data_IF_004917401318
#
_entry.id   IF_004917401318
#
_cell.length_a   1.000
_cell.length_b   1.000
_cell.length_c   1.000
_cell.angle_alpha   90.00
_cell.angle_beta   90.00
_cell.angle_gamma   90.00
#
_symmetry.space_group_name_H-M   'P 1'
#
loop_
_entity.id
_entity.type
_entity.pdbx_description
1 polymer ?
#
# COMPACT_ATOMS: atom_id res chain seq x y z
N UNK A 1 -5.39 -51.17 -4.07
CA UNK A 1 -5.51 -50.51 -5.84
C UNK A 1 -6.25 -48.82 -5.28
N UNK A 2 -5.79 -47.96 -4.95
CA UNK A 2 -6.54 -46.75 -4.56
C UNK A 2 -6.00 -45.36 -5.31
N UNK A 3 -5.64 -45.93 -6.54
CA UNK A 3 -5.10 -44.07 -6.96
C UNK A 3 -6.11 -43.47 -8.03
N UNK A 4 -7.32 -43.74 -7.92
CA UNK A 4 -8.51 -43.25 -8.48
C UNK A 4 -9.16 -42.35 -7.39
N UNK A 5 -9.49 -42.57 -6.72
CA UNK A 5 -9.68 -41.48 -4.94
C UNK A 5 -9.83 -40.51 -5.49
N UNK A 6 -7.71 -40.17 -5.49
CA UNK A 6 -6.96 -38.56 -5.61
C UNK A 6 -7.15 -38.33 -6.55
N UNK A 7 -7.26 -38.97 -7.99
CA UNK A 7 -7.37 -38.04 -8.71
C UNK A 7 -8.76 -37.58 -9.05
N UNK A 8 -9.79 -37.85 -7.96
CA UNK A 8 -11.29 -37.87 -8.47
C UNK A 8 -11.04 -36.40 -7.53
N UNK A 9 -10.74 -36.17 -6.55
CA UNK A 9 -10.37 -35.15 -5.29
C UNK A 9 -10.01 -34.19 -6.20
N UNK A 10 -8.95 -34.10 -6.78
CA UNK A 10 -8.31 -33.27 -7.37
C UNK A 10 -8.22 -32.34 -8.45
N UNK A 11 -9.65 -33.42 -9.51
CA UNK A 11 -10.16 -32.66 -10.22
C UNK A 11 -11.54 -31.43 -10.14
N UNK A 12 -12.23 -32.17 -9.16
CA UNK A 12 -13.13 -31.43 -8.46
C UNK A 12 -13.05 -30.11 -7.95
N UNK A 13 -11.39 -29.80 -6.85
CA UNK A 13 -11.19 -28.63 -6.49
C UNK A 13 -10.28 -28.16 -7.75
N UNK A 14 -10.11 -28.11 -9.04
CA UNK A 14 -9.58 -27.73 -10.19
C UNK A 14 -10.67 -27.06 -11.16
N UNK A 15 -11.92 -28.04 -10.94
CA UNK A 15 -13.17 -26.84 -11.94
C UNK A 15 -13.34 -25.60 -11.15
N UNK A 16 -13.15 -24.48 -12.17
CA UNK A 16 -13.69 -23.14 -12.19
C UNK A 16 -14.84 -23.00 -11.34
N UNK A 17 -15.05 -21.88 -10.27
CA UNK A 17 -16.51 -22.11 -9.97
C UNK A 17 -17.56 -21.61 -10.77
N UNK A 18 -18.51 -22.36 -11.16
CA UNK A 18 -19.24 -21.83 -12.17
C UNK A 18 -19.84 -20.30 -11.95
N UNK A 19 -19.39 -19.45 -12.87
CA UNK A 19 -19.61 -18.18 -12.57
C UNK A 19 -21.24 -17.94 -12.85
N UNK A 20 -22.05 -17.22 -11.50
CA UNK A 20 -23.46 -17.15 -11.15
C UNK A 20 -23.68 -15.90 -12.89
N UNK A 21 -24.42 -16.36 -13.60
CA UNK A 21 -25.04 -15.64 -14.70
C UNK A 21 -26.13 -14.50 -14.00
N UNK A 22 -25.11 -13.65 -13.75
CA UNK A 22 -25.95 -12.16 -13.46
C UNK A 22 -27.38 -11.84 -14.52
N UNK A 23 -28.15 -10.76 -14.55
CA UNK A 23 -28.47 -10.40 -15.67
C UNK A 23 -27.58 -10.09 -16.28
N UNK A 24 -27.68 -9.53 -17.75
CA UNK A 24 -26.94 -9.09 -18.69
C UNK A 24 -26.85 -7.22 -18.21
N UNK A 25 -25.69 -6.82 -18.27
CA UNK A 25 -25.26 -5.36 -18.16
C UNK A 25 -26.86 -4.50 -18.86
N UNK A 26 -26.66 -3.44 -18.64
CA UNK A 26 -27.58 -2.50 -18.91
C UNK A 26 -26.88 -1.43 -20.04
N UNK A 27 -26.89 -1.44 -20.87
CA UNK A 27 -26.20 -0.72 -21.73
C UNK A 27 -26.49 0.76 -22.70
N UNK A 28 -26.32 1.90 -22.30
CA UNK A 28 -27.05 3.17 -22.48
C UNK A 28 -25.90 4.00 -23.74
N UNK A 29 -27.19 4.75 -24.68
CA UNK A 29 -26.33 5.54 -25.49
C UNK A 29 -26.38 6.60 -24.73
N UNK A 30 -25.28 7.60 -24.33
CA UNK A 30 -24.98 8.62 -24.26
C UNK A 30 -24.42 9.57 -25.11
N UNK A 31 -24.62 10.85 -25.35
CA UNK A 31 -24.01 11.96 -26.28
C UNK A 31 -22.95 12.76 -25.49
N UNK A 32 -22.21 12.80 -26.17
CA UNK A 32 -20.67 13.52 -25.59
C UNK A 32 -21.01 14.23 -24.62
N UNK A 33 -22.37 15.54 -24.10
CA UNK A 33 -22.34 16.27 -23.45
C UNK A 33 -23.08 16.18 -22.32
N UNK A 34 -23.75 14.90 -22.31
CA UNK A 34 -24.45 13.80 -21.09
C UNK A 34 -23.33 13.03 -20.42
N UNK A 35 -22.60 12.63 -21.51
CA UNK A 35 -21.07 11.78 -20.32
C UNK A 35 -20.29 12.78 -19.50
N UNK A 36 -20.48 13.89 -20.25
CA UNK A 36 -19.36 14.71 -19.35
C UNK A 36 -20.01 15.51 -18.49
N UNK A 37 -21.55 15.79 -18.14
CA UNK A 37 -21.92 15.81 -17.01
C UNK A 37 -21.94 14.72 -16.40
N UNK A 38 -22.88 13.83 -16.77
CA UNK A 38 -22.34 12.32 -15.67
C UNK A 38 -21.52 12.14 -14.97
N UNK A 39 -20.20 12.14 -16.06
CA UNK A 39 -18.77 12.10 -15.63
C UNK A 39 -18.44 13.60 -14.26
N UNK A 40 -18.61 14.63 -14.57
CA UNK A 40 -18.95 15.90 -13.54
C UNK A 40 -19.57 15.52 -12.46
N UNK A 41 -21.27 15.08 -12.44
CA UNK A 41 -22.13 14.72 -11.08
C UNK A 41 -21.33 13.75 -10.79
N UNK A 42 -20.73 12.54 -10.98
CA UNK A 42 -20.26 11.30 -10.21
C UNK A 42 -18.95 11.82 -9.17
N UNK A 43 -18.10 12.87 -9.78
CA UNK A 43 -16.91 13.39 -9.02
C UNK A 43 -16.42 11.96 -8.11
N UNK A 44 -16.19 11.76 -6.67
CA UNK A 44 -15.48 10.66 -6.76
C UNK A 44 -16.13 9.30 -7.14
N UNK A 45 -16.89 9.34 -7.19
CA UNK A 45 -17.56 7.91 -7.72
C UNK A 45 -17.52 7.26 -8.87
N UNK A 46 -17.58 6.06 -9.38
CA UNK A 46 -17.56 5.52 -10.90
C UNK A 46 -19.01 5.79 -11.01
N UNK A 47 -18.87 6.12 -12.57
CA UNK A 47 -20.29 6.64 -12.98
C UNK A 47 -21.34 5.21 -13.01
N UNK A 48 -21.14 3.96 -12.62
CA UNK A 48 -21.80 3.04 -12.47
C UNK A 48 -22.68 2.99 -10.88
N UNK A 49 -21.30 3.25 -9.88
CA UNK A 49 -21.57 3.94 -8.58
C UNK A 49 -23.12 4.73 -8.20
N UNK A 50 -22.21 5.98 -9.14
CA UNK A 50 -23.11 7.11 -9.41
C UNK A 50 -24.70 7.03 -9.99
N UNK A 51 -24.58 6.43 -10.83
CA UNK A 51 -25.72 5.72 -11.03
C UNK A 51 -26.83 5.01 -10.86
N UNK A 52 -26.01 3.81 -10.05
CA UNK A 52 -26.76 3.06 -8.76
C UNK A 52 -27.24 3.77 -8.03
N UNK A 53 -26.91 4.72 -7.26
CA UNK A 53 -27.27 5.47 -6.07
C UNK A 53 -28.18 6.52 -6.52
N UNK A 54 -27.81 7.06 -8.11
CA UNK A 54 -29.17 8.05 -8.38
C UNK A 54 -30.23 7.45 -8.49
N UNK A 55 -30.41 5.70 -9.34
CA UNK A 55 -31.77 5.19 -9.52
C UNK A 55 -32.07 4.42 -8.17
N UNK A 56 -31.11 4.14 -7.20
CA UNK A 56 -31.89 3.17 -6.55
C UNK A 56 -31.67 3.22 -5.06
N UNK A 57 -31.26 4.66 -4.98
CA UNK A 57 -30.81 5.43 -3.54
C UNK A 57 -29.76 4.57 -3.12
N UNK A 58 -29.55 5.52 -1.47
CA UNK A 58 -28.72 4.64 -0.62
C UNK A 58 -28.85 3.02 0.11
N UNK A 59 -30.23 2.87 0.58
CA UNK A 59 -30.56 1.53 0.93
C UNK A 59 -30.68 0.33 -0.16
N UNK A 60 -30.42 0.24 -1.16
CA UNK A 60 -30.67 -0.63 -2.11
C UNK A 60 -28.84 -1.15 -3.21
N UNK A 61 -28.05 -0.03 -2.58
CA UNK A 61 -26.81 -0.84 -3.14
C UNK A 61 -26.06 -2.12 -2.19
N UNK A 62 -26.60 -2.96 -3.00
CA UNK A 62 -26.24 -4.56 -2.96
C UNK A 62 -24.72 -4.73 -2.49
N UNK A 63 -24.19 -4.93 -1.60
CA UNK A 63 -22.63 -5.11 -0.88
C UNK A 63 -21.83 -5.24 -1.91
N UNK A 64 -21.92 -5.92 -2.97
CA UNK A 64 -21.59 -6.91 -4.12
C UNK A 64 -20.13 -6.40 -5.20
N UNK A 65 -20.21 -4.70 -4.75
CA UNK A 65 -18.74 -4.26 -5.20
C UNK A 65 -18.29 -3.18 -4.13
N UNK A 66 -17.63 -3.51 -3.21
CA UNK A 66 -17.19 -1.94 -2.69
C UNK A 66 -16.83 -0.84 -4.02
N UNK A 67 -17.19 0.28 -4.16
CA UNK A 67 -16.85 1.08 -4.75
C UNK A 67 -15.32 1.24 -4.93
N UNK A 68 -14.71 0.51 -6.31
CA UNK A 68 -13.54 0.49 -6.43
C UNK A 68 -12.97 2.02 -6.94
N UNK A 69 -12.78 3.10 -5.47
CA UNK A 69 -12.16 4.02 -5.25
C UNK A 69 -10.99 3.95 -6.02
N UNK A 70 -10.54 4.19 -6.96
CA UNK A 70 -9.58 4.63 -7.65
C UNK A 70 -8.22 5.74 -6.88
N UNK A 71 -9.28 6.70 -6.33
CA UNK A 71 -8.22 7.24 -5.13
C UNK A 71 -7.70 6.40 -3.77
N UNK A 72 -7.99 5.35 -3.31
CA UNK A 72 -7.26 4.51 -2.46
C UNK A 72 -6.31 3.86 -2.40
N UNK A 73 -5.50 3.92 -4.00
CA UNK A 73 -4.37 2.93 -4.20
C UNK A 73 -3.16 3.89 -4.63
N UNK A 74 -3.35 5.09 -4.63
CA UNK A 74 -2.26 6.20 -4.32
C UNK A 74 -1.77 7.08 -3.52
N UNK A 75 -0.69 6.62 -3.09
CA UNK A 75 -0.37 7.45 -1.79
C UNK A 75 -0.47 9.25 -2.07
N UNK A 76 -0.69 9.37 -1.04
CA UNK A 76 -1.14 11.15 -1.36
C UNK A 76 0.60 11.51 -1.93
N UNK A 77 0.57 12.69 -2.43
CA UNK A 77 2.85 13.00 -3.00
C UNK A 77 3.07 13.13 -1.71
N UNK A 78 2.90 13.52 -0.67
CA UNK A 78 3.90 13.79 0.44
C UNK A 78 3.51 12.72 1.28
N UNK A 79 3.13 11.61 1.18
CA UNK A 79 2.73 10.21 1.24
C UNK A 79 3.82 9.88 0.80
N UNK A 80 4.07 9.42 -0.53
CA UNK A 80 5.08 9.76 -1.48
C UNK A 80 6.46 10.14 -1.23
N UNK A 81 6.52 11.52 -0.64
CA UNK A 81 7.69 11.87 -0.55
C UNK A 81 8.25 11.23 1.23
N UNK A 82 7.53 10.91 1.83
CA UNK A 82 8.21 10.51 3.13
C UNK A 82 8.31 9.03 2.96
N UNK A 83 7.98 8.26 2.14
CA UNK A 83 8.17 6.86 1.81
C UNK A 83 9.65 6.94 0.85
N UNK A 84 9.94 7.71 0.22
CA UNK A 84 10.96 8.21 -0.40
C UNK A 84 12.22 8.67 0.31
N UNK A 85 12.24 9.37 1.41
CA UNK A 85 12.85 9.11 2.70
C UNK A 85 13.46 8.43 3.56
N UNK A 86 12.08 7.23 3.91
CA UNK A 86 12.36 6.73 4.83
C UNK A 86 13.56 5.27 3.67
N UNK A 87 12.69 5.00 2.80
CA UNK A 87 13.56 3.95 1.40
C UNK A 87 15.27 4.70 1.62
N UNK A 88 15.04 5.83 1.35
CA UNK A 88 16.85 6.64 1.08
C UNK A 88 17.62 6.37 2.69
N UNK A 89 16.62 6.28 3.47
CA UNK A 89 17.17 6.01 5.05
C UNK A 89 17.75 4.37 5.00
N UNK A 90 17.20 3.89 4.21
CA UNK A 90 17.46 2.34 4.64
C UNK A 90 18.50 1.86 3.70
N UNK A 91 18.62 2.72 2.54
CA UNK A 91 19.24 2.42 1.19
C UNK A 91 20.71 2.97 1.79
N UNK A 92 20.76 3.92 3.00
CA UNK A 92 21.84 4.99 3.63
C UNK A 92 22.85 3.59 4.26
N UNK A 93 24.11 3.14 3.96
CA UNK A 93 24.99 2.31 4.59
C UNK A 93 25.69 2.55 5.85
N UNK A 94 24.34 2.96 6.26
CA UNK A 94 24.69 3.43 7.59
C UNK A 94 25.09 2.16 8.99
N UNK A 95 24.90 0.98 8.44
CA UNK A 95 25.12 -0.10 9.30
C UNK A 95 26.77 -0.80 9.03
N UNK A 96 27.00 -0.33 7.30
CA UNK A 96 28.84 -0.42 7.00
C UNK A 96 29.25 0.28 7.50
N UNK A 97 28.85 1.86 7.60
CA UNK A 97 29.87 2.29 8.12
C UNK A 97 30.37 2.72 9.56
N UNK A 98 29.07 2.49 10.22
CA UNK A 98 29.42 1.49 11.59
C UNK A 98 30.35 0.75 12.55
N UNK A 99 30.42 -0.56 11.27
CA UNK A 99 31.01 -1.64 11.31
C UNK A 99 32.47 -1.22 10.94
N UNK A 100 32.83 -0.14 9.55
CA UNK A 100 34.19 0.27 9.51
C UNK A 100 34.67 1.29 11.25
N UNK A 101 33.75 1.74 11.27
CA UNK A 101 34.27 2.92 12.54
C UNK A 101 34.51 2.04 13.94
N UNK A 102 33.62 0.72 14.14
CA UNK A 102 33.97 -0.16 15.20
C UNK A 102 35.65 -0.58 14.91
N UNK A 103 35.74 -1.24 14.03
CA UNK A 103 36.78 -1.86 13.43
C UNK A 103 37.96 -0.68 13.57
N UNK A 104 37.99 0.39 12.82
CA UNK A 104 38.97 1.10 13.39
C UNK A 104 38.95 1.35 15.26
N UNK A 105 37.99 1.85 15.70
CA UNK A 105 38.09 1.53 17.38
C UNK A 105 38.80 0.39 17.97
N UNK A 106 38.10 -0.69 17.33
CA UNK A 106 38.92 -1.84 17.83
C UNK A 106 40.88 -2.17 17.44
N UNK A 107 40.73 -1.65 16.28
CA UNK A 107 42.52 -1.46 15.89
C UNK A 107 43.60 -0.25 16.50
N UNK A 108 42.60 0.21 17.51
CA UNK A 108 43.45 2.01 18.45
C UNK A 108 43.87 2.74 16.99
N UNK A 109 43.24 2.78 16.00
CA UNK A 109 42.97 3.64 15.20
C UNK A 109 42.08 4.75 14.79
N UNK A 110 41.04 5.17 15.91
CA UNK A 110 39.73 6.25 15.83
C UNK A 110 40.25 5.77 17.78
N UNK A 111 40.57 6.57 18.28
CA UNK A 111 40.43 6.95 19.65
C UNK A 111 39.13 7.55 20.53
N UNK A 112 38.36 6.34 20.72
CA UNK A 112 37.00 6.76 21.41
C UNK A 112 37.41 7.47 22.62
N UNK A 113 37.14 8.74 22.16
CA UNK A 113 37.15 9.82 23.83
C UNK A 113 35.82 9.20 24.62
N UNK A 114 35.57 9.86 25.51
CA UNK A 114 33.60 10.02 26.27
C UNK A 114 32.93 10.84 25.59
N UNK A 115 34.08 12.06 25.00
CA UNK A 115 33.14 13.37 23.94
C UNK A 115 32.50 12.57 22.68
N UNK A 116 33.57 11.28 22.12
CA UNK A 116 33.06 11.15 20.78
C UNK A 116 32.32 10.16 20.61
N UNK A 117 32.24 9.34 21.77
CA UNK A 117 31.19 8.32 22.56
C UNK A 117 29.74 8.95 22.45
N UNK A 118 29.95 9.88 23.35
CA UNK A 118 28.58 11.07 23.64
C UNK A 118 28.15 11.27 22.25
N UNK A 119 28.99 11.94 21.52
CA UNK A 119 28.52 12.18 20.11
C UNK A 119 27.89 11.26 19.24
N UNK A 120 28.55 10.51 19.15
CA UNK A 120 27.83 8.93 18.40
C UNK A 120 26.66 8.66 18.78
N UNK A 121 26.14 8.59 20.15
CA UNK A 121 25.15 8.26 20.64
C UNK A 121 23.89 9.04 20.27
N UNK A 122 24.10 10.88 20.61
CA UNK A 122 23.44 11.49 19.88
C UNK A 122 23.17 11.36 18.45
N UNK A 123 23.99 11.41 17.44
CA UNK A 123 23.69 11.21 16.71
C UNK A 123 22.95 9.73 16.36
N UNK A 124 23.44 8.55 16.82
CA UNK A 124 22.27 7.66 16.58
C UNK A 124 21.27 7.44 16.79
N UNK A 125 20.94 8.00 17.76
CA UNK A 125 19.50 8.85 18.69
C UNK A 125 18.83 9.44 17.57
N UNK A 126 19.44 10.75 17.48
CA UNK A 126 18.72 11.28 16.16
C UNK A 126 18.20 10.64 15.05
N UNK A 127 18.91 9.66 14.17
CA UNK A 127 18.72 8.49 13.47
C UNK A 127 17.43 7.83 13.41
N UNK A 128 17.36 7.30 14.91
CA UNK A 128 16.17 6.75 14.86
C UNK A 128 15.21 7.18 15.45
N UNK A 129 15.09 8.47 15.76
CA UNK A 129 14.17 9.20 16.12
C UNK A 129 13.41 10.25 14.43
N UNK A 130 14.45 10.14 13.61
CA UNK A 130 14.09 10.32 12.28
C UNK A 130 13.05 9.30 11.60
N UNK A 131 13.65 7.99 12.04
CA UNK A 131 12.87 6.92 11.47
C UNK A 131 11.46 6.76 12.24
N UNK A 132 11.64 6.88 12.80
CA UNK A 132 10.32 6.86 14.19
C UNK A 132 9.27 7.68 13.17
N UNK A 133 9.56 9.15 13.12
CA UNK A 133 8.77 10.09 13.14
C UNK A 133 8.64 9.84 11.20
N UNK A 134 8.63 9.23 10.44
CA UNK A 134 9.09 9.20 9.21
C UNK A 134 8.12 7.67 8.76
N UNK A 135 8.23 6.15 10.03
CA UNK A 135 7.42 5.52 9.90
C UNK A 135 6.11 6.22 10.17
N UNK A 136 5.56 6.50 11.86
CA UNK A 136 4.47 7.16 12.01
C UNK A 136 3.74 8.20 11.16
N UNK A 137 4.27 9.11 10.13
CA UNK A 137 4.05 9.67 9.31
C UNK A 137 3.27 9.20 7.96
N UNK A 138 3.61 7.60 7.89
CA UNK A 138 3.24 6.61 6.70
C UNK A 138 1.89 5.70 7.32
N UNK A 139 1.95 5.86 8.66
CA UNK A 139 0.43 5.24 9.47
C UNK A 139 0.53 3.70 9.30
N UNK A 140 1.91 3.04 9.48
CA UNK A 140 2.45 1.80 9.70
C UNK A 140 3.17 1.41 10.97
N UNK A 141 2.12 0.82 11.63
CA UNK A 141 3.14 0.61 13.42
C UNK A 141 4.52 0.07 12.79
N UNK A 142 5.59 1.21 13.29
CA UNK A 142 6.18 0.35 13.67
C UNK A 142 6.25 -1.18 14.86
N UNK A 143 7.29 -2.10 13.61
CA UNK A 143 7.13 -4.12 14.49
C UNK A 143 8.56 -3.68 15.31
#
# INVERSE_FOLDING_TARGET
MSGSSYIHAFRKTAEPPRKRKGPPPVTVRLSQAEYDRLKHDAGVLTMAAYIRLTLFGEGEIAPHRKPYTRKATSPSAELAMIGKMLGGLGQSEIAANLAEIAKAARIGALPVTPDVEAEVRVACEAVQDMRTRLIEALGVQAR
#
